data_IF_344374150497
#
_entry.id   IF_344374150497
#
_cell.length_a   1.000
_cell.length_b   1.000
_cell.length_c   1.000
_cell.angle_alpha   90.00
_cell.angle_beta   90.00
_cell.angle_gamma   90.00
#
_symmetry.space_group_name_H-M   'P 1'
#
loop_
_entity.id
_entity.type
_entity.pdbx_description
1 polymer ?
#
# COMPACT_ATOMS: atom_id res chain seq x y z
N UNK A 1 -4.60 -24.56 -4.86
CA UNK A 1 -4.82 -23.53 -4.04
C UNK A 1 -3.59 -22.41 -4.27
N UNK A 2 -4.36 -21.25 -4.51
CA UNK A 2 -3.68 -19.37 -4.38
C UNK A 2 -2.63 -19.47 -3.34
N UNK A 3 -1.25 -19.74 -3.05
CA UNK A 3 -0.60 -19.66 -2.40
C UNK A 3 -0.03 -18.05 -2.42
N UNK A 4 -0.70 -17.33 -1.74
CA UNK A 4 -0.77 -15.62 -1.96
C UNK A 4 0.44 -15.53 -1.15
N UNK A 5 1.55 -14.86 -1.46
CA UNK A 5 3.07 -14.44 -0.83
C UNK A 5 2.20 -13.64 0.79
N UNK A 6 1.26 -13.63 0.35
CA UNK A 6 0.72 -12.39 1.86
C UNK A 6 0.00 -13.32 2.50
N UNK A 7 0.14 -12.78 3.70
CA UNK A 7 -1.18 -13.44 4.92
C UNK A 7 -2.02 -12.48 4.71
N UNK A 8 -2.84 -13.38 4.00
CA UNK A 8 -4.83 -12.60 3.56
C UNK A 8 -5.53 -12.21 4.90
N UNK A 9 -4.95 -12.88 6.03
CA UNK A 9 -5.92 -11.94 7.54
C UNK A 9 -5.06 -11.48 7.91
N UNK A 10 -3.90 -11.12 7.82
CA UNK A 10 -3.31 -9.95 8.40
C UNK A 10 -3.77 -8.66 7.30
N UNK A 11 -3.97 -8.85 6.31
CA UNK A 11 -4.53 -7.97 5.31
C UNK A 11 -6.29 -7.31 5.66
N UNK A 12 -6.89 -8.30 5.63
CA UNK A 12 -7.78 -8.58 6.27
C UNK A 12 -8.57 -7.37 7.33
N UNK A 13 -7.25 -8.24 8.35
CA UNK A 13 -7.71 -6.90 9.40
C UNK A 13 -7.53 -5.90 9.63
N UNK A 14 -6.00 -5.39 8.82
CA UNK A 14 -5.89 -3.98 8.80
C UNK A 14 -7.08 -3.10 7.39
N UNK A 15 -7.56 -4.03 6.90
CA UNK A 15 -8.87 -3.23 6.18
C UNK A 15 -9.84 -2.97 6.89
N UNK A 16 -10.49 -3.69 7.74
CA UNK A 16 -11.29 -3.81 8.56
C UNK A 16 -11.21 -2.54 9.83
N UNK A 17 -9.45 -2.65 9.98
CA UNK A 17 -9.55 -1.45 11.25
C UNK A 17 -9.19 -0.02 10.62
N UNK A 18 -9.09 0.12 9.57
CA UNK A 18 -9.40 1.42 9.03
C UNK A 18 -10.72 1.63 8.24
N UNK A 19 -11.92 0.74 8.40
CA UNK A 19 -13.42 1.09 8.25
C UNK A 19 -13.51 1.26 6.77
N UNK A 20 -12.78 0.24 6.14
CA UNK A 20 -12.54 0.16 4.36
C UNK A 20 -13.81 -0.82 3.76
N UNK A 21 -14.96 -0.23 3.57
CA UNK A 21 -16.48 -1.11 3.30
C UNK A 21 -15.86 -1.74 2.27
N UNK A 22 -15.38 -0.73 1.52
CA UNK A 22 -14.95 -1.62 -0.54
C UNK A 22 -13.74 -1.25 -0.86
N UNK A 23 -13.14 -2.15 -0.98
CA UNK A 23 -11.12 -1.71 -1.01
C UNK A 23 -11.41 -0.80 -2.73
N UNK A 24 -12.37 -1.41 -3.73
CA UNK A 24 -12.12 -1.05 -4.78
C UNK A 24 -12.16 0.53 -4.93
N UNK A 25 -13.32 1.10 -3.95
CA UNK A 25 -13.60 2.58 -3.45
C UNK A 25 -12.60 3.24 -2.32
N UNK A 26 -11.44 2.68 -2.39
CA UNK A 26 -10.25 3.09 -1.44
C UNK A 26 -9.84 4.59 -1.84
N UNK A 27 -9.60 5.23 -1.16
CA UNK A 27 -8.52 6.46 -1.65
C UNK A 27 -7.23 5.83 -1.97
N UNK A 28 -6.42 6.89 -2.62
CA UNK A 28 -4.88 6.59 -2.32
C UNK A 28 -4.74 6.93 -1.07
N UNK A 29 -5.04 7.64 0.13
CA UNK A 29 -4.18 7.80 1.30
C UNK A 29 -4.27 6.59 1.91
N UNK A 30 -5.79 5.82 1.48
CA UNK A 30 -6.05 4.72 2.49
C UNK A 30 -5.19 3.43 2.11
N UNK A 31 -5.25 2.80 0.46
CA UNK A 31 -4.80 2.16 0.03
C UNK A 31 -2.99 2.30 0.55
N UNK A 32 -2.60 3.49 0.38
CA UNK A 32 -1.01 4.22 0.96
C UNK A 32 -0.81 3.27 1.97
N UNK A 33 -1.96 3.45 2.70
CA UNK A 33 -1.79 3.17 5.06
C UNK A 33 -2.19 1.77 4.96
N UNK A 34 -3.27 0.72 4.11
CA UNK A 34 -2.88 -0.18 4.07
C UNK A 34 -2.01 -1.23 4.18
N UNK A 35 -1.05 -0.53 2.60
CA UNK A 35 0.03 -1.19 2.19
C UNK A 35 1.04 -1.06 3.22
N UNK A 36 1.35 0.23 3.77
CA UNK A 36 2.18 0.88 4.69
C UNK A 36 2.43 0.32 6.15
N UNK A 37 0.79 -0.12 6.39
CA UNK A 37 0.75 -0.95 7.93
C UNK A 37 0.72 -2.58 8.11
N UNK A 38 0.42 -2.94 6.54
CA UNK A 38 0.56 -4.65 6.56
C UNK A 38 2.75 -4.99 5.99
N UNK A 39 2.91 -4.00 5.84
CA UNK A 39 4.66 -3.82 5.42
C UNK A 39 5.07 -3.87 7.17
N UNK A 40 4.53 -3.13 7.55
CA UNK A 40 4.99 -2.85 8.87
C UNK A 40 4.10 -4.10 10.26
N UNK A 41 3.80 -4.56 9.70
CA UNK A 41 3.00 -5.73 10.54
C UNK A 41 3.63 -6.96 10.01
N UNK A 42 4.13 -7.18 9.15
CA UNK A 42 4.99 -8.28 8.37
C UNK A 42 6.05 -8.52 8.16
N UNK A 43 6.78 -7.16 8.41
CA UNK A 43 8.07 -6.96 7.98
C UNK A 43 8.65 -7.76 6.12
N UNK A 44 7.96 -7.39 5.41
CA UNK A 44 7.77 -7.90 4.15
C UNK A 44 7.38 -6.92 3.40
N UNK A 45 8.61 -6.32 2.67
CA UNK A 45 8.14 -5.54 1.68
C UNK A 45 7.07 -5.52 0.38
N UNK A 46 6.40 -4.72 -0.09
CA UNK A 46 5.65 -4.67 -1.14
C UNK A 46 6.58 -3.64 -2.51
N UNK A 47 5.43 -4.17 -3.73
CA UNK A 47 6.26 -3.69 -5.12
C UNK A 47 4.71 -2.44 -4.65
N UNK A 48 5.82 -1.10 -4.45
CA UNK A 48 4.25 -0.11 -4.55
C UNK A 48 4.17 0.43 -6.01
N UNK A 49 3.24 0.67 -6.44
CA UNK A 49 2.93 1.38 -8.13
C UNK A 49 1.84 1.92 -7.89
N UNK A 50 1.47 2.38 -6.37
CA UNK A 50 -0.34 3.61 -6.67
C UNK A 50 0.37 4.88 -6.54
N UNK A 51 1.47 5.16 -6.35
CA UNK A 51 2.27 6.68 -6.52
C UNK A 51 2.91 7.41 -7.57
N UNK A 52 1.87 8.18 -8.88
CA UNK A 52 2.43 8.30 -9.07
C UNK A 52 3.62 9.79 -9.35
N UNK A 53 4.70 9.67 -8.20
CA UNK A 53 5.64 10.50 -8.23
C UNK A 53 6.55 10.29 -9.19
N UNK A 54 7.96 11.02 -9.17
CA UNK A 54 8.96 11.16 -9.89
C UNK A 54 9.75 10.56 -8.88
N UNK A 55 9.98 9.44 -9.70
CA UNK A 55 11.04 8.76 -8.88
C UNK A 55 12.66 9.11 -8.77
N UNK A 56 12.99 10.24 -9.72
CA UNK A 56 14.27 10.68 -9.99
C UNK A 56 14.41 12.56 -9.56
N UNK A 57 15.72 12.53 -9.57
CA UNK A 57 15.88 14.48 -8.73
C UNK A 57 15.16 15.05 -9.67
N UNK A 58 14.79 16.48 -9.22
CA UNK A 58 14.00 17.40 -9.85
C UNK A 58 16.01 18.30 -10.76
N UNK A 59 15.72 18.59 -11.80
CA UNK A 59 16.49 18.89 -13.06
C UNK A 59 17.53 20.06 -11.91
N UNK A 60 18.71 20.47 -12.26
CA UNK A 60 19.55 21.40 -11.08
C UNK A 60 19.06 22.63 -12.38
N UNK A 61 19.14 22.46 -13.33
CA UNK A 61 18.35 23.60 -14.77
C UNK A 61 17.17 24.24 -14.19
N UNK A 62 16.52 24.98 -13.83
CA UNK A 62 15.68 25.65 -13.55
C UNK A 62 14.72 25.30 -12.38
N UNK A 63 15.62 25.53 -11.05
CA UNK A 63 15.56 25.58 -9.65
C UNK A 63 15.49 27.29 -9.55
#
# INVERSE_FOLDING_TARGET
>A
MKHSPLDITVVQSVIDSLNISDFSKATIREVVTIASTVEQKTGQKYIRMEMGVPGIAASQIGV
#
